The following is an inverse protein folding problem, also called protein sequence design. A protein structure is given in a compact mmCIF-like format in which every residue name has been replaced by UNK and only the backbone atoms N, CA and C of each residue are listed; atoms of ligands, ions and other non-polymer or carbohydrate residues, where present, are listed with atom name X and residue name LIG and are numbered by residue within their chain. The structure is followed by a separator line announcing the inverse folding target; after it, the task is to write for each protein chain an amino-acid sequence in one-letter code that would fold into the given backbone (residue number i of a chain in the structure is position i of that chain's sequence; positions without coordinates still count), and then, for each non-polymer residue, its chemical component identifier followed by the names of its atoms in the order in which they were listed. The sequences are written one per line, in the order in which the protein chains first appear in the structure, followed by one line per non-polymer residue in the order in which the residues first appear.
data_IF_303213848421
#
_entry.id   IF_303213848421
#
_cell.length_a   1.000
_cell.length_b   1.000
_cell.length_c   1.000
_cell.angle_alpha   90.00
_cell.angle_beta   90.00
_cell.angle_gamma   90.00
#
_symmetry.space_group_name_H-M   'P 1'
#
loop_
_entity.id
_entity.type
_entity.pdbx_description
1 polymer ?
#
# COMPACT_ATOMS: atom_id res chain seq x y z
N UNK A 1 -5.74 1.89 12.99
CA UNK A 1 -4.66 2.19 11.45
C UNK A 1 -4.89 3.23 11.48
N UNK A 2 -3.76 4.05 11.28
CA UNK A 2 -3.46 5.83 10.50
C UNK A 2 -4.25 5.69 9.01
N UNK A 3 -4.98 6.58 9.31
CA UNK A 3 -5.46 7.18 7.97
C UNK A 3 -4.17 8.28 6.97
N UNK A 4 -3.29 8.12 7.79
CA UNK A 4 -2.12 8.63 7.22
C UNK A 4 -1.32 7.79 5.80
N UNK A 5 -1.37 6.74 6.31
CA UNK A 5 -0.93 5.48 5.39
C UNK A 5 -1.25 5.51 4.46
N UNK A 6 -2.80 4.92 4.00
CA UNK A 6 -3.89 4.65 3.40
C UNK A 6 -3.56 6.39 2.33
N UNK A 7 -3.52 7.65 2.99
CA UNK A 7 -3.45 9.23 1.84
C UNK A 7 -2.28 9.19 0.97
N UNK A 8 -0.88 8.59 1.97
CA UNK A 8 0.25 8.41 0.96
C UNK A 8 0.55 7.91 0.21
N UNK A 9 -0.31 6.62 0.08
CA UNK A 9 0.07 6.11 -1.02
C UNK A 9 -0.60 6.39 -2.51
N UNK A 10 -2.27 6.45 -1.77
CA UNK A 10 -2.92 6.83 -2.83
C UNK A 10 -2.58 8.51 -3.43
N UNK A 11 -1.70 8.92 -2.66
CA UNK A 11 -1.38 10.36 -3.45
C UNK A 11 -0.42 10.52 -4.35
N UNK A 12 0.36 8.98 -4.85
CA UNK A 12 1.18 8.68 -5.70
C UNK A 12 0.81 8.50 -6.65
N UNK A 13 -0.69 7.94 -7.17
CA UNK A 13 -1.48 7.97 -8.22
C UNK A 13 -1.38 8.77 -9.43
N UNK A 14 -1.07 9.99 -8.50
CA UNK A 14 -1.65 10.94 -9.14
C UNK A 14 -0.69 11.44 -10.63
N UNK A 15 0.26 10.58 -10.41
CA UNK A 15 1.54 11.20 -11.16
C UNK A 15 2.04 12.03 -10.36
N UNK A 16 1.66 12.65 -9.51
CA UNK A 16 2.15 13.36 -8.00
C UNK A 16 3.12 13.00 -7.01
N UNK A 17 4.42 13.14 -7.52
CA UNK A 17 5.30 13.28 -6.59
C UNK A 17 5.71 13.78 -5.56
N UNK A 18 6.02 13.55 -4.23
CA UNK A 18 6.45 14.36 -3.47
C UNK A 18 7.21 14.39 -2.67
N UNK A 19 9.03 15.17 -2.36
CA UNK A 19 10.19 14.41 -2.10
C UNK A 19 10.47 15.91 -1.14
N UNK A 20 11.63 15.44 -0.19
CA UNK A 20 12.30 16.69 0.32
C UNK A 20 13.65 16.86 0.06
N UNK A 21 14.19 18.10 -0.27
CA UNK A 21 15.32 18.96 -0.41
C UNK A 21 15.86 19.71 0.11
N UNK A 22 17.32 19.85 0.37
CA UNK A 22 18.00 20.95 1.17
C UNK A 22 17.89 22.15 0.22
N UNK A 23 17.76 23.23 0.74
CA UNK A 23 18.00 24.58 0.12
C UNK A 23 18.98 24.48 -0.69
N UNK A 24 20.01 24.10 -0.59
CA UNK A 24 20.97 23.88 -1.77
C UNK A 24 21.08 23.10 -2.67
N UNK A 25 19.93 22.34 -2.94
CA UNK A 25 19.74 22.04 -3.94
C UNK A 25 18.57 22.83 -4.89
N UNK A 26 19.05 23.88 -4.90
CA UNK A 26 17.73 25.12 -5.87
C UNK A 26 18.99 25.90 -6.44
N UNK A 27 18.79 25.60 -7.97
CA UNK A 27 20.24 26.45 -8.52
C UNK A 27 19.82 27.55 -8.93
N UNK A 28 20.66 28.80 -8.78
CA UNK A 28 20.95 29.93 -9.45
C UNK A 28 20.27 30.19 -10.61
N UNK A 29 19.43 31.18 -10.93
CA UNK A 29 18.74 32.62 -10.16
C UNK A 29 17.54 32.29 -9.02
N UNK A 30 17.59 30.97 -9.18
CA UNK A 30 16.06 30.51 -8.76
C UNK A 30 16.00 30.84 -6.70
N UNK A 31 15.14 31.70 -6.49
CA UNK A 31 15.22 32.07 -4.61
C UNK A 31 14.62 31.14 -4.15
N UNK A 32 15.33 30.11 -3.16
CA UNK A 32 14.59 28.93 -2.32
C UNK A 32 13.84 29.25 -0.98
N UNK A 33 13.90 30.59 -0.64
CA UNK A 33 12.85 31.52 0.14
C UNK A 33 11.49 31.47 0.02
N UNK A 34 11.19 31.39 -1.05
CA UNK A 34 9.99 31.58 -1.46
C UNK A 34 9.22 30.10 -2.20
N UNK A 35 7.96 30.21 -2.08
CA UNK A 35 7.29 28.92 -2.85
C UNK A 35 7.45 29.42 -4.48
N UNK A 36 7.79 28.10 -5.33
CA UNK A 36 7.58 28.42 -6.43
C UNK A 36 7.00 27.44 -7.42
N UNK A 37 6.42 28.03 -8.63
CA UNK A 37 6.06 26.83 -9.63
C UNK A 37 6.37 26.99 -11.17
N UNK A 38 6.71 26.16 -11.46
CA UNK A 38 7.43 25.76 -12.98
C UNK A 38 6.34 25.05 -13.58
N UNK A 39 5.92 25.61 -14.91
CA UNK A 39 4.96 24.71 -16.05
C UNK A 39 6.03 23.60 -16.67
N UNK A 40 5.86 22.84 -17.83
CA UNK A 40 6.03 22.04 -18.76
C UNK A 40 7.91 22.23 -17.45
N UNK A 41 8.34 20.84 -17.21
CA UNK A 41 9.74 20.71 -17.24
C UNK A 41 10.09 19.13 -17.38
N UNK A 42 11.71 19.26 -18.06
CA UNK A 42 12.29 17.95 -18.22
C UNK A 42 13.00 17.83 -16.75
N UNK A 43 13.19 15.84 -16.91
CA UNK A 43 14.29 15.41 -16.15
C UNK A 43 15.17 14.92 -16.95
N UNK A 44 16.59 14.71 -16.57
CA UNK A 44 17.89 14.67 -17.27
C UNK A 44 18.70 14.15 -16.13
N UNK A 45 19.62 13.10 -16.58
CA UNK A 45 20.63 12.78 -15.87
C UNK A 45 22.08 13.63 -16.18
N UNK A 46 22.73 14.16 -15.15
CA UNK A 46 24.10 14.99 -15.70
C UNK A 46 25.02 13.83 -15.12
N UNK A 47 26.15 13.38 -15.90
CA UNK A 47 26.94 12.72 -15.45
C UNK A 47 27.80 13.10 -14.75
N UNK A 48 28.58 12.28 -13.85
CA UNK A 48 29.56 12.66 -12.69
C UNK A 48 30.57 12.05 -13.17
N UNK A 49 31.49 13.30 -12.52
CA UNK A 49 33.45 12.67 -12.87
C UNK A 49 33.51 10.97 -11.96
N UNK A 50 34.24 10.41 -12.26
CA UNK A 50 35.36 9.31 -11.87
C UNK A 50 33.95 7.81 -11.70
N UNK A 51 33.20 7.57 -12.31
CA UNK A 51 32.28 6.76 -12.41
C UNK A 51 30.76 7.05 -10.86
N UNK A 52 31.15 7.83 -10.56
CA UNK A 52 30.41 8.35 -9.23
C UNK A 52 28.58 8.37 -10.24
N UNK A 53 27.69 8.25 -9.37
CA UNK A 53 26.36 8.18 -10.11
C UNK A 53 26.04 9.20 -10.74
N UNK A 54 24.98 9.62 -11.53
CA UNK A 54 24.96 10.62 -12.28
C UNK A 54 24.36 11.54 -11.04
N UNK A 55 24.25 12.73 -11.39
CA UNK A 55 23.31 13.72 -10.76
C UNK A 55 21.50 13.94 -11.44
N UNK A 56 20.40 14.35 -10.99
CA UNK A 56 19.15 14.12 -11.81
C UNK A 56 19.02 15.65 -11.28
N UNK A 57 18.45 16.19 -13.10
CA UNK A 57 18.48 17.73 -12.84
C UNK A 57 17.26 18.53 -13.44
N UNK A 58 16.44 18.91 -12.73
CA UNK A 58 15.36 19.41 -13.59
C UNK A 58 15.31 20.73 -13.93
N UNK A 59 15.09 20.77 -15.42
CA UNK A 59 14.97 21.93 -16.29
C UNK A 59 13.62 22.57 -16.19
N UNK A 60 13.52 23.92 -16.27
CA UNK A 60 11.93 24.36 -16.90
C UNK A 60 12.03 24.71 -18.10
N UNK A 61 10.69 24.60 -18.87
CA UNK A 61 10.66 25.07 -20.24
C UNK A 61 11.53 25.74 -21.35
N UNK A 62 12.31 26.61 -20.44
CA UNK A 62 13.06 27.02 -21.40
C UNK A 62 14.76 26.52 -20.94
N UNK A 63 14.82 25.23 -20.50
CA UNK A 63 15.84 24.32 -20.44
C UNK A 63 16.49 25.50 -19.25
N UNK A 64 16.36 25.70 -18.06
CA UNK A 64 17.01 26.63 -17.13
C UNK A 64 16.71 25.34 -15.95
N UNK A 65 18.16 24.66 -15.55
CA UNK A 65 17.96 24.31 -14.37
C UNK A 65 17.28 24.69 -12.90
N UNK A 66 16.04 24.02 -12.41
CA UNK A 66 15.69 24.77 -11.47
C UNK A 66 16.13 23.83 -10.25
N UNK A 67 16.44 22.28 -10.10
CA UNK A 67 16.74 21.79 -9.17
C UNK A 67 17.96 20.73 -9.44
N UNK A 68 18.87 20.72 -8.88
CA UNK A 68 19.39 19.30 -8.93
C UNK A 68 19.99 18.45 -8.29
N UNK A 69 19.78 17.00 -7.92
CA UNK A 69 19.82 15.93 -6.72
C UNK A 69 20.76 15.29 -7.18
N UNK A 70 21.74 15.39 -6.46
CA UNK A 70 22.74 14.12 -6.03
C UNK A 70 22.71 12.84 -5.55
N UNK A 71 23.07 11.68 -5.67
CA UNK A 71 22.59 10.69 -5.68
C UNK A 71 22.81 10.15 -4.02
N UNK A 72 23.52 11.30 -3.36
CA UNK A 72 23.51 11.22 -1.70
C UNK A 72 21.46 11.54 -1.29
N UNK A 73 21.33 12.45 -1.82
CA UNK A 73 19.57 12.72 -1.37
C UNK A 73 19.14 11.61 -1.53
N UNK A 74 18.63 10.50 -0.98
CA UNK A 74 18.48 8.99 -1.76
C UNK A 74 16.93 9.52 -1.85
N UNK A 75 15.66 10.00 -0.90
CA UNK A 75 14.67 10.34 -1.60
C UNK A 75 14.14 10.67 -2.20
N UNK A 76 14.76 12.36 -2.99
CA UNK A 76 14.98 12.54 -3.67
C UNK A 76 15.26 12.20 -4.99
N UNK A 77 16.33 11.46 -4.98
CA UNK A 77 16.91 10.96 -6.06
C UNK A 77 15.81 9.51 -6.52
N UNK A 78 15.76 8.51 -5.55
CA UNK A 78 14.32 7.75 -6.08
C UNK A 78 12.79 8.30 -6.27
N UNK A 79 12.99 9.45 -6.34
CA UNK A 79 11.63 10.37 -6.72
C UNK A 79 11.88 10.53 -8.22
N UNK A 80 13.34 10.91 -8.52
CA UNK A 80 13.10 11.57 -10.10
C UNK A 80 13.77 10.54 -10.58
N UNK A 81 14.48 9.77 -10.08
CA UNK A 81 14.99 8.57 -10.81
C UNK A 81 13.85 7.83 -12.09
N UNK A 82 12.82 7.34 -11.69
CA UNK A 82 11.70 6.99 -12.95
C UNK A 82 11.18 7.90 -13.71
N UNK A 83 11.37 9.40 -13.87
CA UNK A 83 10.96 10.68 -14.25
C UNK A 83 12.27 10.82 -15.30
N UNK A 84 13.43 10.21 -15.45
CA UNK A 84 14.69 10.64 -16.09
C UNK A 84 14.31 10.63 -17.62
N UNK A 85 14.25 11.75 -18.72
CA UNK A 85 13.84 11.52 -20.03
C UNK A 85 12.65 11.78 -20.35
N UNK A 86 11.62 11.72 -19.20
CA UNK A 86 10.02 12.52 -19.21
C UNK A 86 10.18 14.06 -19.13
N UNK A 87 9.09 14.36 -19.76
CA UNK A 87 8.14 15.35 -19.79
C UNK A 87 7.01 15.61 -18.36
N UNK A 88 7.15 16.48 -17.81
CA UNK A 88 6.29 16.62 -16.27
C UNK A 88 5.42 17.67 -16.25
N UNK A 89 4.55 17.87 -16.34
CA UNK A 89 3.01 18.89 -16.32
C UNK A 89 3.78 19.99 -15.04
N UNK A 90 3.98 20.09 -14.22
CA UNK A 90 4.30 20.99 -13.59
C UNK A 90 5.49 20.51 -12.34
N UNK A 91 6.08 20.98 -11.98
CA UNK A 91 7.71 21.68 -10.94
C UNK A 91 6.55 22.71 -9.96
N UNK A 92 7.06 22.44 -8.76
CA UNK A 92 6.48 23.41 -7.45
C UNK A 92 7.53 22.99 -5.90
N UNK A 93 7.93 24.09 -5.39
CA UNK A 93 8.79 23.81 -4.11
C UNK A 93 7.40 24.67 -3.27
N UNK A 94 7.91 24.02 -1.68
CA UNK A 94 7.59 25.09 -0.86
C UNK A 94 8.39 25.02 0.36
N UNK A 95 8.85 26.53 1.08
CA UNK A 95 10.01 26.40 1.90
C UNK A 95 9.54 25.48 3.17
N UNK A 96 9.63 24.71 3.95
CA UNK A 96 9.26 24.32 5.44
C UNK A 96 10.30 24.40 6.36
N UNK A 97 9.76 24.62 8.01
CA UNK A 97 11.13 24.51 8.99
C UNK A 97 11.27 23.13 9.47
N UNK A 98 12.43 22.91 9.62
CA UNK A 98 12.53 21.41 10.44
C UNK A 98 12.04 21.70 11.75
N UNK A 99 11.26 20.92 12.17
CA UNK A 99 10.69 20.36 13.40
C UNK A 99 11.85 19.41 14.31
N UNK A 100 13.21 19.53 14.13
CA UNK A 100 13.95 19.02 14.81
C UNK A 100 15.26 20.10 14.01
N UNK A 101 15.72 21.03 14.79
CA UNK A 101 16.92 22.06 14.75
C UNK A 101 16.86 23.17 13.68
N UNK A 102 17.29 24.27 13.92
CA UNK A 102 18.05 25.50 13.26
C UNK A 102 17.67 24.79 11.68
N UNK A 103 16.71 24.58 10.54
CA UNK A 103 17.32 24.54 9.61
C UNK A 103 15.97 24.62 9.02
N UNK A 104 15.60 24.55 7.57
CA UNK A 104 14.74 24.48 6.52
C UNK A 104 15.02 23.61 5.17
N UNK A 105 13.85 23.19 4.56
CA UNK A 105 13.73 22.65 3.69
C UNK A 105 12.64 22.83 2.22
N UNK A 106 12.88 22.01 1.88
CA UNK A 106 11.98 22.44 0.41
C UNK A 106 11.20 21.01 0.21
N UNK A 107 9.83 21.38 0.53
CA UNK A 107 8.56 20.28 0.02
C UNK A 107 8.33 20.37 -1.31
N UNK A 108 9.10 19.53 -2.06
CA UNK A 108 8.78 19.51 -3.73
C UNK A 108 7.66 19.02 -4.06
N UNK A 109 7.39 19.16 -5.44
CA UNK A 109 5.96 18.58 -5.89
C UNK A 109 6.71 18.37 -7.01
N UNK A 110 6.19 17.35 -7.78
CA UNK A 110 5.83 17.36 -9.65
C UNK A 110 4.38 16.85 -9.69
N UNK A 111 3.88 17.18 -10.92
CA UNK A 111 3.29 16.63 -11.32
C UNK A 111 3.21 16.22 -12.72
N UNK A 112 3.62 14.85 -13.27
CA UNK A 112 3.70 14.26 -14.57
C UNK A 112 2.52 14.79 -15.36
N UNK A 113 2.96 14.66 -16.88
CA UNK A 113 2.16 15.09 -18.14
C UNK A 113 1.34 13.52 -17.98
N UNK A 114 0.17 14.31 -18.99
CA UNK A 114 -0.52 12.74 -19.50
C UNK A 114 0.50 12.47 -20.58
N UNK A 115 0.80 10.82 -20.18
CA UNK A 115 1.17 9.88 -21.35
C UNK A 115 0.46 9.47 -22.58
N UNK A 116 1.43 9.79 -23.81
CA UNK A 116 0.78 9.40 -25.10
C UNK A 116 -0.42 7.76 -24.64
N UNK A 117 -1.10 7.38 -24.47
CA UNK A 117 -1.75 6.12 -24.23
C UNK A 117 -1.06 5.63 -25.96
N UNK A 118 -0.59 4.61 -26.40
CA UNK A 118 -0.90 3.94 -27.62
C UNK A 118 -2.34 3.95 -27.97
N UNK A 119 -2.33 3.72 -29.39
CA UNK A 119 -3.97 3.63 -30.20
C UNK A 119 -4.67 2.64 -29.86
N UNK A 120 -5.06 1.86 -28.48
CA UNK A 120 -5.94 1.03 -28.26
C UNK A 120 -7.15 1.42 -27.91
N UNK A 121 -8.21 0.53 -27.87
CA UNK A 121 -9.27 0.71 -27.84
C UNK A 121 -9.39 1.13 -26.05
N UNK A 122 -10.23 2.41 -25.78
CA UNK A 122 -10.46 2.70 -24.19
C UNK A 122 -11.20 0.81 -23.57
N UNK A 123 -10.67 0.98 -22.75
CA UNK A 123 -11.90 -0.04 -21.25
C UNK A 123 -12.76 0.99 -20.96
N UNK A 124 -14.09 0.78 -21.26
CA UNK A 124 -14.81 1.42 -20.17
C UNK A 124 -15.56 1.51 -18.83
N UNK A 125 -14.93 0.47 -18.30
CA UNK A 125 -14.89 0.22 -16.88
C UNK A 125 -13.76 -1.11 -16.79
N UNK A 126 -13.48 -1.08 -15.33
CA UNK A 126 -12.39 -2.22 -14.66
C UNK A 126 -13.15 -2.28 -13.23
N UNK A 127 -12.57 -3.89 -12.66
CA UNK A 127 -12.76 -3.61 -11.72
C UNK A 127 -11.36 -4.20 -11.32
N UNK A 128 -10.77 -3.92 -9.85
CA UNK A 128 -9.78 -4.71 -9.13
C UNK A 128 -9.78 -5.03 -7.75
N UNK A 129 -9.15 -5.88 -7.59
CA UNK A 129 -8.98 -5.98 -5.77
C UNK A 129 -7.36 -6.71 -5.75
N UNK A 130 -7.05 -6.81 -4.49
CA UNK A 130 -5.51 -7.02 -3.57
C UNK A 130 -5.85 -8.02 -2.69
N UNK A 131 -4.88 -9.12 -3.03
CA UNK A 131 -4.93 -10.00 -1.98
C UNK A 131 -3.38 -9.22 -0.97
N UNK A 132 -2.74 -9.52 0.15
CA UNK A 132 -1.32 -9.14 0.54
C UNK A 132 -0.78 -9.36 1.68
N UNK A 133 0.41 -9.41 1.58
CA UNK A 133 1.11 -10.03 3.26
C UNK A 133 0.37 -9.35 4.46
N UNK A 134 -0.27 -8.54 4.23
CA UNK A 134 -1.03 -7.18 5.43
C UNK A 134 -1.37 -6.14 5.43
N UNK A 135 -1.78 -5.37 6.30
CA UNK A 135 -2.50 -3.97 5.90
C UNK A 135 -1.97 -2.86 5.99
N UNK A 136 -0.71 -2.81 5.63
CA UNK A 136 0.57 -1.48 5.51
C UNK A 136 1.07 -1.13 4.30
N UNK A 137 0.25 -0.52 3.85
CA UNK A 137 0.97 -0.37 1.90
C UNK A 137 2.54 -0.13 1.91
N UNK A 138 3.01 0.55 3.02
CA UNK A 138 4.70 1.27 2.86
C UNK A 138 5.64 -0.23 3.25
N UNK A 139 4.63 -1.38 3.78
CA UNK A 139 5.88 -2.93 4.39
C UNK A 139 5.56 -3.53 3.90
N UNK A 140 3.91 -4.05 3.74
CA UNK A 140 3.36 -5.15 3.26
C UNK A 140 2.79 -5.13 1.59
N UNK A 141 3.21 -6.18 1.58
CA UNK A 141 3.23 -6.70 -0.17
C UNK A 141 2.00 -7.35 -1.07
N UNK A 142 2.24 -7.07 -2.36
CA UNK A 142 1.23 -7.50 -2.84
C UNK A 142 1.18 -8.83 -2.85
N UNK A 143 0.18 -9.98 -2.92
CA UNK A 143 0.11 -11.32 -3.15
C UNK A 143 -0.80 -11.75 -4.53
N UNK A 144 -2.11 -11.32 -4.88
CA UNK A 144 -2.62 -11.48 -5.96
C UNK A 144 -3.25 -10.34 -6.02
N UNK A 145 -3.08 -9.82 -7.30
CA UNK A 145 -3.36 -8.56 -8.52
C UNK A 145 -4.43 -9.13 -9.45
N UNK A 146 -5.77 -9.09 -9.02
CA UNK A 146 -7.01 -9.15 -10.11
C UNK A 146 -7.42 -7.88 -11.27
N UNK A 147 -7.77 -7.49 -12.32
CA UNK A 147 -8.02 -6.62 -12.79
C UNK A 147 -9.14 -7.41 -13.57
N UNK A 148 -10.39 -7.44 -13.78
CA UNK A 148 -11.61 -7.85 -14.98
C UNK A 148 -12.24 -6.32 -15.39
N UNK A 149 -12.60 -6.50 -17.04
CA UNK A 149 -13.63 -5.23 -17.78
C UNK A 149 -14.98 -5.23 -16.79
N UNK A 150 -15.82 -4.72 -17.42
CA UNK A 150 -17.21 -4.16 -16.89
C UNK A 150 -18.16 -5.59 -16.84
N UNK A 151 -17.52 -6.66 -18.46
CA UNK A 151 -18.23 -7.44 -18.60
C UNK A 151 -17.80 -8.33 -17.74
N UNK A 152 -16.97 -8.91 -17.30
CA UNK A 152 -16.34 -9.85 -16.15
C UNK A 152 -15.26 -10.33 -16.61
N UNK A 153 -14.39 -10.16 -18.23
CA UNK A 153 -13.71 -10.75 -18.57
C UNK A 153 -12.41 -10.16 -17.93
N UNK A 154 -11.24 -11.18 -17.59
CA UNK A 154 -10.07 -11.03 -16.70
C UNK A 154 -8.97 -10.33 -17.63
N UNK A 155 -8.71 -9.32 -17.65
CA UNK A 155 -7.44 -8.62 -18.14
C UNK A 155 -6.14 -8.54 -17.12
N UNK A 156 -6.17 -8.83 -15.89
CA UNK A 156 -5.28 -9.73 -15.38
C UNK A 156 -5.27 -10.24 -14.07
N UNK A 157 -4.81 -11.33 -13.83
CA UNK A 157 -5.16 -12.51 -12.68
C UNK A 157 -4.15 -12.82 -12.30
N UNK A 158 -2.89 -12.80 -11.84
CA UNK A 158 -1.56 -12.86 -11.03
C UNK A 158 -1.26 -13.16 -10.28
N UNK A 159 -0.66 -14.40 -9.42
CA UNK A 159 0.02 -14.38 -7.75
C UNK A 159 1.23 -13.52 -7.91
N UNK A 160 1.66 -13.15 -6.96
CA UNK A 160 2.98 -12.89 -7.23
C UNK A 160 3.87 -13.33 -5.92
N UNK A 161 5.25 -13.23 -5.82
CA UNK A 161 6.33 -13.90 -4.42
C UNK A 161 6.53 -12.20 -3.81
N UNK A 162 6.16 -12.32 -2.84
CA UNK A 162 7.18 -11.22 -2.02
C UNK A 162 8.45 -11.14 -1.73
N UNK A 163 9.10 -9.72 -2.27
CA UNK A 163 10.55 -9.45 -1.96
C UNK A 163 11.09 -9.67 -0.28
N UNK A 164 10.32 -9.14 0.65
CA UNK A 164 10.67 -8.94 2.05
C UNK A 164 9.83 -9.51 2.65
N UNK A 165 8.95 -10.40 3.02
CA UNK A 165 7.85 -11.09 3.33
C UNK A 165 8.02 -12.68 3.14
N UNK A 166 9.03 -13.39 4.57
CA UNK A 166 8.31 -14.76 3.98
C UNK A 166 7.61 -15.54 4.48
N UNK A 167 6.54 -14.88 5.55
CA UNK A 167 5.53 -15.02 5.87
C UNK A 167 4.50 -14.44 6.45
N UNK A 168 3.33 -14.51 6.35
CA UNK A 168 1.86 -13.61 6.51
C UNK A 168 0.47 -14.57 7.43
N UNK A 169 1.14 -14.97 8.92
CA UNK A 169 0.24 -16.20 9.21
C UNK A 169 -1.31 -15.64 9.23
N UNK A 170 -1.43 -14.28 9.26
CA UNK A 170 -2.92 -13.89 9.81
C UNK A 170 -3.74 -12.89 8.32
N UNK A 171 -2.80 -12.69 7.89
CA UNK A 171 -2.89 -12.46 5.82
C UNK A 171 -3.84 -13.90 5.22
N UNK A 172 -2.78 -15.32 5.66
CA UNK A 172 -2.98 -16.26 4.75
C UNK A 172 -4.15 -16.73 5.21
N UNK A 173 -4.57 -16.76 6.77
CA UNK A 173 -6.14 -17.39 7.11
C UNK A 173 -6.74 -16.79 6.70
N UNK A 174 -7.00 -15.79 6.36
CA UNK A 174 -8.28 -14.84 5.55
C UNK A 174 -7.70 -15.49 3.97
N UNK A 175 -7.20 -15.59 2.94
CA UNK A 175 -7.17 -15.40 1.78
C UNK A 175 -6.45 -16.73 0.94
N UNK A 176 -6.16 -17.79 2.14
CA UNK A 176 -5.59 -19.22 2.06
C UNK A 176 -3.90 -19.01 1.34
N UNK A 177 -3.61 -17.79 0.09
CA UNK A 177 -2.40 -17.85 -0.02
C UNK A 177 -1.32 -17.78 0.73
N UNK A 178 -0.38 -19.02 0.63
CA UNK A 178 1.08 -19.33 1.83
C UNK A 178 1.87 -18.70 0.70
N UNK A 179 2.58 -18.84 1.23
CA UNK A 179 4.57 -19.22 1.04
C UNK A 179 4.87 -20.13 -0.04
N UNK A 180 4.34 -21.64 -0.31
CA UNK A 180 5.15 -22.41 -0.90
C UNK A 180 4.23 -22.31 -2.15
N UNK A 181 2.66 -21.54 -2.35
CA UNK A 181 1.65 -21.29 -3.41
C UNK A 181 2.52 -20.15 -4.49
N UNK A 182 3.50 -19.47 -3.55
CA UNK A 182 3.82 -18.17 -4.63
C UNK A 182 5.48 -18.03 -4.57
N UNK A 183 6.42 -18.92 -3.79
CA UNK A 183 7.53 -19.04 -3.97
C UNK A 183 8.15 -18.95 -5.74
N UNK A 184 7.20 -19.90 -6.55
CA UNK A 184 7.68 -19.62 -7.68
C UNK A 184 6.85 -18.32 -8.95
N UNK A 185 6.46 -18.16 -8.46
CA UNK A 185 5.61 -16.66 -8.85
C UNK A 185 6.33 -15.69 -9.36
N UNK A 186 6.04 -14.34 -10.45
CA UNK A 186 6.89 -13.50 -10.08
C UNK A 186 6.78 -12.39 -9.50
N UNK A 187 7.25 -11.19 -9.65
CA UNK A 187 7.51 -10.55 -8.84
C UNK A 187 6.28 -9.69 -9.25
N UNK A 188 5.70 -8.38 -8.56
CA UNK A 188 4.49 -7.57 -9.15
C UNK A 188 5.40 -6.52 -9.97
N UNK A 189 6.40 -6.52 -10.01
CA UNK A 189 7.12 -5.14 -10.75
C UNK A 189 7.35 -5.77 -11.97
N UNK A 190 7.34 -7.15 -12.41
CA UNK A 190 7.21 -7.73 -13.92
C UNK A 190 6.05 -7.24 -14.58
N UNK A 191 4.91 -6.59 -13.54
CA UNK A 191 3.87 -6.52 -14.63
C UNK A 191 3.17 -5.33 -13.84
N UNK A 192 4.51 -3.97 -13.53
CA UNK A 192 3.97 -2.83 -13.54
C UNK A 192 3.20 -1.78 -14.98
N UNK A 193 4.35 -2.37 -15.72
CA UNK A 193 3.89 -1.87 -17.01
C UNK A 193 2.13 -2.32 -17.82
N UNK A 194 1.77 -3.65 -17.52
CA UNK A 194 0.74 -3.86 -18.07
C UNK A 194 -0.35 -3.46 -17.33
N UNK A 195 -0.26 -3.22 -15.90
CA UNK A 195 -1.36 -2.72 -15.20
C UNK A 195 -1.47 -1.31 -15.51
N UNK A 196 -0.16 -0.60 -15.93
CA UNK A 196 -0.25 0.85 -15.70
C UNK A 196 -1.11 1.18 -17.67
N UNK A 197 -0.87 0.55 -18.45
CA UNK A 197 -1.47 0.26 -19.69
C UNK A 197 -2.89 0.35 -19.51
N UNK A 198 -3.75 -0.97 -18.42
CA UNK A 198 -5.21 -0.75 -18.26
C UNK A 198 -5.43 0.31 -17.45
N UNK A 199 -4.56 0.64 -16.64
CA UNK A 199 -5.27 1.96 -16.06
C UNK A 199 -5.46 3.21 -17.22
N UNK A 200 -4.13 3.53 -18.19
CA UNK A 200 -4.27 4.39 -18.80
C UNK A 200 -5.85 4.22 -19.72
N UNK A 201 -5.44 2.77 -20.11
CA UNK A 201 -7.31 2.83 -21.17
C UNK A 201 -8.65 2.50 -20.34
N UNK A 202 -8.43 2.75 -19.10
CA UNK A 202 -9.83 2.55 -18.12
C UNK A 202 -10.35 3.78 -18.20
N UNK A 203 -11.75 3.89 -18.78
CA UNK A 203 -12.18 5.33 -18.12
C UNK A 203 -13.02 4.96 -16.77
N UNK A 204 -13.37 4.12 -16.20
CA UNK A 204 -13.73 4.01 -15.03
C UNK A 204 -13.17 2.85 -14.01
N UNK A 205 -13.04 3.12 -12.92
CA UNK A 205 -12.12 2.20 -12.17
C UNK A 205 -13.07 1.91 -10.67
N UNK A 206 -13.10 0.89 -10.70
CA UNK A 206 -14.63 0.72 -9.60
C UNK A 206 -13.92 -0.57 -8.21
N UNK A 207 -13.87 -0.34 -7.11
CA UNK A 207 -13.29 -0.86 -5.96
C UNK A 207 -13.93 -1.14 -4.77
N UNK A 208 -13.96 -2.50 -4.38
CA UNK A 208 -14.68 -2.43 -2.93
C UNK A 208 -13.62 -1.68 -2.06
N UNK A 209 -14.05 -0.59 -1.21
CA UNK A 209 -13.43 -0.29 -0.69
C UNK A 209 -12.12 0.17 -0.76
N UNK A 210 -11.55 0.86 -1.86
CA UNK A 210 -10.82 1.47 -2.56
C UNK A 210 -9.76 2.39 -2.07
N UNK A 211 -9.74 2.57 -0.87
CA UNK A 211 -8.63 3.31 -0.27
C UNK A 211 -7.84 2.43 0.01
N UNK A 212 -7.67 0.95 0.68
CA UNK A 212 -6.93 -0.16 0.53
C UNK A 212 -6.02 -0.18 -0.55
N UNK A 213 -6.36 -0.87 -1.80
CA UNK A 213 -6.07 -1.38 -2.87
C UNK A 213 -5.23 -0.08 -3.29
N UNK A 214 -5.55 1.16 -3.67
CA UNK A 214 -5.04 1.93 -4.46
C UNK A 214 -3.73 2.53 -3.13
N UNK A 215 -4.10 2.17 -2.30
CA UNK A 215 -2.42 2.41 -1.52
C UNK A 215 -1.55 1.86 -1.90
N UNK A 216 -1.65 0.74 -1.71
CA UNK A 216 -0.64 -0.21 -2.53
C UNK A 216 -0.02 -0.15 -3.65
N UNK A 217 -1.15 -0.06 -4.68
CA UNK A 217 -0.72 0.24 -6.17
C UNK A 217 -0.16 1.72 -6.15
N UNK A 218 -0.68 2.81 -5.17
CA UNK A 218 0.30 3.77 -5.21
C UNK A 218 1.79 3.54 -5.00
N UNK A 219 2.21 3.11 -3.89
CA UNK A 219 3.01 2.76 -3.85
C UNK A 219 4.81 1.84 -4.55
N UNK A 220 3.68 1.24 -5.29
CA UNK A 220 4.26 0.73 -6.21
C UNK A 220 4.99 1.35 -8.15
N UNK A 221 4.12 2.54 -7.56
CA UNK A 221 4.09 4.19 -8.41
C UNK A 221 3.80 3.53 -9.45
N UNK A 222 2.36 2.67 -9.73
CA UNK A 222 1.43 2.99 -10.36
C UNK A 222 0.90 4.14 -10.32
N UNK A 223 -0.02 4.90 -11.88
CA UNK A 223 -0.50 6.21 -11.59
C UNK A 223 -1.83 5.93 -12.16
N UNK A 224 -3.00 6.37 -11.65
CA UNK A 224 -4.38 6.15 -11.93
C UNK A 224 -4.88 7.82 -11.56
N UNK A 225 -6.03 8.18 -12.34
CA UNK A 225 -6.31 9.63 -12.47
C UNK A 225 -7.87 9.36 -11.70
N UNK A 226 -7.35 9.49 -10.25
CA UNK A 226 -8.53 9.59 -9.12
C UNK A 226 -10.16 9.99 -9.38
N UNK A 227 -10.24 10.81 -10.30
CA UNK A 227 -11.95 11.13 -11.10
C UNK A 227 -12.17 10.62 -11.06
N UNK A 228 -11.39 8.97 -12.42
CA UNK A 228 -12.31 8.26 -12.73
C UNK A 228 -12.50 7.10 -11.59
N UNK A 229 -12.18 6.88 -10.58
CA UNK A 229 -12.26 5.96 -9.37
C UNK A 229 -13.51 6.20 -8.84
N UNK A 230 -14.60 4.62 -8.30
CA UNK A 230 -15.51 4.70 -7.87
C UNK A 230 -15.13 3.68 -6.31
N UNK A 231 -15.61 4.25 -5.41
CA UNK A 231 -15.78 3.16 -4.19
C UNK A 231 -16.81 2.64 -4.02
N UNK A 232 -16.95 1.07 -4.75
CA UNK A 232 -18.27 0.68 -4.65
C UNK A 232 -18.87 0.27 -3.55
N UNK A 233 -18.07 -0.10 -2.42
CA UNK A 233 -18.51 0.02 -0.83
C UNK A 233 -18.79 1.23 -0.78
N UNK A 234 -18.46 2.55 -0.46
CA UNK A 234 -19.35 3.61 0.03
C UNK A 234 -20.51 3.98 -0.44
N UNK A 235 -20.79 4.10 -1.97
CA UNK A 235 -21.35 4.47 -2.73
C UNK A 235 -22.57 3.51 -2.17
N UNK A 236 -22.60 1.56 -2.59
CA UNK A 236 -24.08 0.81 -2.40
C UNK A 236 -24.31 1.50 -0.65
N UNK A 237 -23.38 1.30 0.24
CA UNK A 237 -23.43 1.50 1.63
C UNK A 237 -24.25 2.99 1.88
N UNK A 238 -24.03 3.85 1.42
CA UNK A 238 -24.80 4.86 1.28
C UNK A 238 -26.21 4.99 0.84
N UNK A 239 -26.05 4.38 -0.39
CA UNK A 239 -27.46 4.26 -1.11
C UNK A 239 -28.76 3.37 -0.66
N UNK A 240 -28.17 2.45 -0.42
CA UNK A 240 -29.18 1.37 0.29
C UNK A 240 -29.12 1.17 1.83
N UNK A 241 -28.33 1.64 2.71
CA UNK A 241 -27.77 1.13 3.82
C UNK A 241 -27.43 2.36 4.88
N UNK A 242 -27.86 3.62 4.37
CA UNK A 242 -27.54 4.64 4.80
C UNK A 242 -26.36 5.11 5.96
N UNK A 243 -24.99 4.33 5.36
CA UNK A 243 -23.57 3.51 5.56
C UNK A 243 -22.59 3.73 5.09
N UNK A 244 -21.24 5.24 5.67
CA UNK A 244 -20.57 4.50 4.26
C UNK A 244 -19.06 3.30 4.75
N UNK A 245 -19.63 1.97 5.28
CA UNK A 245 -19.40 0.82 5.28
C UNK A 245 -20.27 -0.24 5.22
N UNK A 246 -20.59 -1.02 4.35
CA UNK A 246 -21.10 -2.08 4.43
C UNK A 246 -20.26 -3.61 3.65
N UNK A 247 -20.29 -4.57 4.24
CA UNK A 247 -19.40 -5.74 3.78
C UNK A 247 -19.45 -6.51 2.46
N UNK A 248 -18.98 -6.53 1.64
CA UNK A 248 -19.02 -7.07 0.42
C UNK A 248 -19.90 -8.53 0.25
N UNK A 249 -19.85 -9.41 0.75
CA UNK A 249 -20.46 -10.63 1.19
C UNK A 249 -22.03 -10.33 1.14
N UNK A 250 -22.14 -9.22 2.13
CA UNK A 250 -23.93 -8.59 2.14
C UNK A 250 -24.15 -7.91 1.13
N UNK A 251 -23.43 -7.16 0.47
CA UNK A 251 -23.85 -6.39 -0.77
C UNK A 251 -23.83 -7.33 -1.64
N UNK A 252 -23.01 -8.51 -2.36
CA UNK A 252 -23.11 -9.33 -3.50
C UNK A 252 -24.61 -9.96 -2.92
N UNK A 253 -24.30 -10.85 -2.06
CA UNK A 253 -25.71 -11.59 -1.39
C UNK A 253 -27.45 -11.13 -1.83
N UNK A 254 -27.00 -9.44 -1.59
CA UNK A 254 -28.29 -8.51 -1.84
C UNK A 254 -28.30 -8.33 -3.20
N UNK A 255 -27.44 -8.61 -3.99
CA UNK A 255 -27.39 -8.35 -5.75
C UNK A 255 -27.78 -10.00 -6.39
N UNK A 256 -27.82 -11.10 -5.37
CA UNK A 256 -27.97 -12.25 -5.90
C UNK A 256 -27.24 -12.93 -6.37
N UNK A 257 -25.40 -12.87 -5.92
CA UNK A 257 -24.30 -12.83 -6.28
C UNK A 257 -23.54 -13.68 -4.94
N UNK A 258 -23.11 -14.92 -4.75
CA UNK A 258 -22.54 -15.61 -3.90
C UNK A 258 -21.46 -16.60 -4.66
N UNK A 259 -20.38 -16.28 -4.11
CA UNK A 259 -19.05 -16.32 -4.39
C UNK A 259 -17.96 -17.03 -3.00
N UNK A 260 -17.08 -17.30 -3.24
CA UNK A 260 -15.98 -17.44 -2.38
C UNK A 260 -15.02 -16.29 -1.82
N UNK A 261 -14.83 -15.60 -1.07
CA UNK A 261 -14.43 -14.91 -0.39
C UNK A 261 -13.20 -14.43 -0.11
N UNK A 262 -12.09 -13.52 -0.27
CA UNK A 262 -10.45 -13.64 -0.33
C UNK A 262 -9.79 -14.71 -1.37
N UNK A 263 -10.31 -14.31 -2.46
CA UNK A 263 -10.03 -14.45 -3.73
C UNK A 263 -10.04 -13.41 -4.50
N UNK A 264 -8.92 -12.38 -4.99
CA UNK A 264 -9.28 -10.98 -5.38
C UNK A 264 -9.71 -11.44 -7.04
N UNK A 265 -9.79 -12.09 -7.63
CA UNK A 265 -10.73 -12.61 -9.05
C UNK A 265 -12.04 -12.61 -8.52
N UNK A 266 -12.43 -13.40 -7.76
CA UNK A 266 -13.96 -13.52 -7.23
C UNK A 266 -14.56 -12.45 -6.52
N UNK A 267 -13.73 -11.63 -5.75
CA UNK A 267 -14.16 -10.31 -5.33
C UNK A 267 -14.03 -9.35 -6.59
N UNK A 268 -13.45 -9.44 -7.23
CA UNK A 268 -13.70 -8.65 -8.16
C UNK A 268 -15.22 -8.94 -9.34
N UNK A 269 -15.52 -10.21 -9.21
CA UNK A 269 -16.87 -10.44 -9.96
C UNK A 269 -17.54 -9.86 -8.96
N UNK A 270 -17.58 -10.08 -7.66
CA UNK A 270 -18.47 -9.72 -6.46
C UNK A 270 -18.47 -8.41 -6.47
N UNK A 271 -17.42 -7.73 -6.63
CA UNK A 271 -17.56 -6.03 -6.95
C UNK A 271 -18.42 -5.93 -8.22
N UNK A 272 -18.58 -6.17 -8.84
CA UNK A 272 -18.78 -6.08 -10.39
C UNK A 272 -20.64 -5.97 -10.28
N UNK A 273 -21.06 -7.01 -9.39
CA UNK A 273 -21.89 -7.46 -9.48
C UNK A 273 -22.82 -6.63 -8.54
N UNK A 274 -22.53 -5.68 -7.49
CA UNK A 274 -22.38 -4.86 -6.66
C UNK A 274 -22.89 -3.81 -7.59
N UNK A 275 -21.95 -3.45 -7.95
CA UNK A 275 -21.37 -2.21 -9.07
C UNK A 275 -22.53 -2.02 -10.26
N UNK A 276 -23.13 -2.99 -11.13
CA UNK A 276 -24.13 -3.46 -11.99
C UNK A 276 -25.39 -2.87 -11.19
N UNK A 277 -25.80 -3.39 -10.07
CA UNK A 277 -26.91 -2.33 -8.98
C UNK A 277 -26.93 -1.26 -8.84
N UNK A 278 -25.83 -0.38 -9.14
CA UNK A 278 -25.44 0.68 -8.63
C UNK A 278 -25.60 1.54 -10.29
N UNK A 279 -25.34 0.72 -11.06
CA UNK A 279 -25.24 1.84 -12.50
C UNK A 279 -26.60 1.35 -12.95
N UNK A 280 -27.49 1.03 -12.92
CA UNK A 280 -28.91 0.53 -13.02
C UNK A 280 -29.58 1.99 -12.66
N UNK A 281 -29.14 2.40 -11.48
CA UNK A 281 -29.42 3.83 -10.52
C UNK A 281 -28.89 4.96 -10.96
N UNK A 282 -28.79 5.60 -11.61
CA UNK A 282 -27.44 6.76 -11.67
C UNK A 282 -28.06 7.80 -10.27
N UNK A 283 -26.87 8.28 -9.72
CA UNK A 283 -27.19 9.24 -8.48
C UNK A 283 -27.42 10.17 -9.29
N UNK A 284 -28.32 11.00 -8.83
CA UNK A 284 -29.10 12.36 -9.12
C UNK A 284 -28.10 13.21 -9.74
N UNK A 285 -26.82 13.74 -9.03
CA UNK A 285 -26.05 14.75 -9.52
C UNK A 285 -24.69 13.97 -10.72
N UNK A 286 -25.08 12.81 -11.54
CA UNK A 286 -24.11 12.32 -12.24
C UNK A 286 -24.98 13.20 -13.64
N UNK A 287 -26.20 13.77 -14.19
CA UNK A 287 -27.31 14.21 -14.65
C UNK A 287 -26.68 15.24 -15.38
N UNK A 288 -26.17 16.53 -14.36
CA UNK A 288 -26.17 17.45 -14.45
C UNK A 288 -24.57 18.09 -15.32
N UNK A 289 -23.67 16.64 -15.62
CA UNK A 289 -22.61 17.36 -16.45
C UNK A 289 -22.33 16.47 -18.09
N UNK A 290 -23.50 16.00 -18.05
CA UNK A 290 -24.01 15.17 -19.14
C UNK A 290 -24.39 15.63 -20.34
N UNK A 291 -24.57 17.21 -20.34
CA UNK A 291 -25.34 17.97 -21.20
C UNK A 291 -24.17 18.14 -23.16
N UNK A 292 -23.60 17.76 -23.06
CA UNK A 292 -22.43 18.38 -24.03
C UNK A 292 -21.81 17.38 -24.73
N UNK A 293 -22.14 15.77 -24.57
CA UNK A 293 -21.91 14.65 -25.37
C UNK A 293 -22.77 13.90 -25.32
N UNK A 294 -23.70 13.72 -26.25
CA UNK A 294 -25.15 13.30 -26.46
C UNK A 294 -24.66 12.14 -27.91
N UNK A 295 -23.96 10.90 -27.74
CA UNK A 295 -24.37 9.88 -28.81
C UNK A 295 -22.98 9.04 -28.37
N UNK A 296 -23.34 7.65 -28.16
CA UNK A 296 -22.70 6.59 -28.00
C UNK A 296 -23.06 5.98 -26.73
N UNK A 297 -23.71 4.74 -26.47
CA UNK A 297 -24.43 3.42 -27.49
C UNK A 297 -24.89 3.15 -26.30
N UNK A 298 -27.10 2.47 -26.63
CA UNK A 298 -26.75 0.96 -25.76
C UNK A 298 -26.19 0.28 -25.80
N UNK A 299 -26.57 -0.11 -24.49
CA UNK A 299 -25.91 -2.17 -24.92
C UNK A 299 -26.40 -2.95 -25.53
N UNK A 300 -25.38 -3.56 -26.53
CA UNK A 300 -26.10 -4.04 -27.67
C UNK A 300 -26.94 -5.54 -26.56
N UNK A 301 -28.07 -6.57 -27.19
CA UNK A 301 -28.41 -7.15 -26.60
C UNK A 301 -27.49 -8.83 -26.78
N UNK A 302 -26.13 -8.35 -27.54
CA UNK A 302 -25.69 -9.91 -27.17
C UNK A 302 -24.77 -9.52 -25.76
N UNK A 303 -24.76 -8.47 -25.42
CA UNK A 303 -23.69 -8.05 -24.24
C UNK A 303 -24.93 -8.70 -22.61
N UNK A 304 -26.33 -8.02 -22.94
CA UNK A 304 -27.18 -8.22 -21.91
C UNK A 304 -27.27 -9.96 -21.55
N UNK A 305 -27.37 -10.77 -23.19
CA UNK A 305 -27.25 -12.02 -22.87
C UNK A 305 -26.49 -12.66 -22.52
N UNK A 306 -25.20 -12.29 -22.99
CA UNK A 306 -23.85 -12.69 -21.86
C UNK A 306 -23.71 -12.72 -20.55
N UNK A 307 -23.96 -11.30 -20.33
CA UNK A 307 -24.43 -10.94 -19.15
C UNK A 307 -25.23 -11.67 -18.32
N UNK A 308 -26.53 -12.34 -18.92
CA UNK A 308 -27.02 -13.33 -18.72
C UNK A 308 -27.11 -14.86 -18.27
N UNK A 309 -25.87 -15.23 -19.04
CA UNK A 309 -24.97 -16.62 -19.71
C UNK A 309 -24.16 -16.49 -17.96
N UNK A 310 -23.41 -14.97 -17.35
CA UNK A 310 -22.42 -15.21 -16.67
C UNK A 310 -23.46 -16.00 -15.30
N UNK A 311 -24.33 -14.78 -15.04
CA UNK A 311 -25.29 -15.07 -14.06
C UNK A 311 -25.84 -16.61 -14.39
N UNK A 312 -26.06 -17.34 -15.26
CA UNK A 312 -27.02 -18.26 -15.59
C UNK A 312 -25.48 -19.66 -15.25
N UNK A 313 -24.85 -19.45 -15.79
CA UNK A 313 -23.31 -20.17 -15.08
C UNK A 313 -23.54 -20.23 -13.78
N UNK A 314 -23.39 -19.59 -13.16
CA UNK A 314 -23.39 -19.39 -11.54
C UNK A 314 -24.49 -19.68 -10.79
N UNK A 315 -25.81 -19.75 -11.16
CA UNK A 315 -26.77 -20.46 -11.03
C UNK A 315 -26.41 -22.21 -11.01
N UNK A 316 -26.00 -22.57 -12.04
CA UNK A 316 -25.94 -24.24 -12.68
C UNK A 316 -24.49 -24.48 -11.73
N UNK A 317 -23.71 -23.70 -11.38
CA UNK A 317 -23.02 -24.24 -10.01
C UNK A 317 -23.06 -24.26 -8.90
N UNK A 318 -24.27 -23.59 -8.48
CA UNK A 318 -25.22 -23.79 -6.97
C UNK A 318 -26.14 -25.21 -7.46
N UNK A 319 -26.68 -25.43 -8.56
CA UNK A 319 -27.67 -26.77 -8.74
C UNK A 319 -26.92 -27.96 -8.42
N UNK A 320 -25.58 -27.65 -9.00
CA UNK A 320 -25.21 -28.77 -8.36
C UNK A 320 -24.21 -29.46 -6.92
N UNK A 321 -24.10 -28.60 -6.35
CA UNK A 321 -23.81 -28.39 -4.94
C UNK A 321 -24.89 -28.96 -3.75
N UNK A 322 -26.08 -28.76 -4.44
CA UNK A 322 -27.64 -28.77 -3.29
C UNK A 322 -27.83 -30.26 -3.13
N UNK A 323 -26.97 -31.43 -3.65
CA UNK A 323 -27.27 -33.01 -3.15
C UNK A 323 -26.59 -33.85 -2.62
N UNK A 324 -25.78 -33.03 -1.92
CA UNK A 324 -24.73 -33.43 -0.52
C UNK A 324 -25.45 -33.16 0.36
N UNK A 325 -26.20 -33.84 1.02
CA UNK A 325 -26.59 -33.89 2.49
C UNK A 325 -25.81 -35.07 3.48
N UNK A 326 -24.99 -34.36 4.48
CA UNK A 326 -24.62 -35.11 5.08
C UNK A 326 -25.62 -35.74 6.08
N UNK A 327 -25.36 -37.07 5.72
CA UNK A 327 -26.22 -38.39 6.74
C UNK A 327 -25.65 -38.15 7.71
N UNK A 328 -26.33 -38.44 9.24
CA UNK A 328 -26.59 -38.88 10.40
C UNK A 328 -24.97 -39.62 10.49
N UNK A 329 -23.98 -39.46 11.58
CA UNK A 329 -23.41 -40.75 12.11
C UNK A 329 -24.32 -41.45 13.19
N UNK A 330 -25.06 -42.56 13.48
CA UNK A 330 -25.34 -43.65 13.68
C UNK A 330 -24.51 -44.78 14.14
N UNK A 331 -24.11 -45.22 15.15
CA UNK A 331 -23.14 -46.38 14.98
C UNK A 331 -23.36 -47.71 14.61
N UNK A 332 -23.21 -48.27 13.84
CA UNK A 332 -22.80 -49.54 13.88
C UNK A 332 -21.18 -50.24 13.53
N UNK A 333 -20.95 -51.50 13.90
CA UNK A 333 -20.14 -52.15 13.56
C UNK A 333 -19.57 -52.69 12.11
N UNK A 334 -18.15 -52.65 11.88
CA UNK A 334 -17.72 -53.29 10.52
C UNK A 334 -17.73 -54.66 10.53
N UNK A 335 -18.34 -55.57 9.27
CA UNK A 335 -18.45 -56.76 9.07
C UNK A 335 -17.26 -56.99 8.20
N UNK A 336 -16.91 -58.65 8.39
CA UNK A 336 -15.95 -59.36 8.15
C UNK A 336 -15.85 -60.03 7.00
N UNK A 337 -13.99 -60.34 6.48
CA UNK A 337 -13.77 -60.76 5.52
C UNK A 337 -13.14 -60.52 4.21
N UNK A 338 -11.90 -61.12 3.86
CA UNK A 338 -11.30 -61.10 2.56
C UNK A 338 -9.89 -60.92 3.03
N UNK A 339 -9.56 -62.43 2.97
CA UNK A 339 -8.22 -62.76 2.73
C UNK A 339 -7.25 -63.09 1.12
N UNK A 340 -6.42 -61.94 0.98
CA UNK A 340 -5.18 -63.11 0.57
C UNK A 340 -3.86 -62.18 0.50
N UNK A 341 -2.82 -62.60 0.72
CA UNK A 341 -2.31 -62.05 1.05
C UNK A 341 -0.80 -61.53 0.25
N UNK A 342 0.18 -60.80 0.47
CA UNK A 342 1.03 -60.19 -0.44
C UNK A 342 2.06 -59.82 1.07
N UNK A 343 3.30 -60.01 1.20
CA UNK A 343 4.18 -59.30 2.17
C UNK A 343 4.55 -58.11 2.51
N UNK A 344 3.95 -57.03 3.13
CA UNK A 344 4.49 -56.04 3.07
C UNK A 344 6.12 -55.61 3.65
N UNK A 345 6.69 -54.86 3.16
CA UNK A 345 8.06 -54.44 3.53
C UNK A 345 7.85 -54.23 4.62
N UNK A 346 8.60 -54.52 5.80
CA UNK A 346 8.55 -54.37 7.42
C UNK A 346 8.45 -52.33 7.37
N UNK A 347 7.84 -51.75 8.26
CA UNK A 347 7.90 -50.81 8.46
C UNK A 347 8.75 -50.19 9.27
N UNK A 348 9.86 -49.35 9.28
CA UNK A 348 10.93 -48.83 10.01
C UNK A 348 10.04 -48.26 10.89
N UNK A 349 10.34 -48.65 12.82
CA UNK A 349 9.68 -47.99 14.01
C UNK A 349 10.06 -46.75 13.87
N UNK A 350 9.73 -45.51 13.96
CA UNK A 350 10.67 -44.18 13.99
C UNK A 350 11.20 -44.47 15.31
N UNK A 351 12.33 -45.01 15.55
CA UNK A 351 13.14 -45.08 16.36
C UNK A 351 13.01 -43.05 17.71
N UNK A 352 12.55 -43.12 18.35
CA UNK A 352 12.56 -41.76 19.27
C UNK A 352 13.42 -41.75 19.94
N UNK A 353 14.81 -42.20 19.70
CA UNK A 353 16.24 -41.86 20.53
C UNK A 353 17.18 -41.06 19.62
N UNK A 354 16.99 -40.42 18.75
CA UNK A 354 17.79 -39.98 17.83
C UNK A 354 18.28 -38.27 18.81
N UNK A 355 19.31 -38.03 18.90
CA UNK A 355 19.85 -37.04 19.66
C UNK A 355 19.07 -35.74 19.14
N UNK A 356 17.99 -35.06 18.79
CA UNK A 356 18.10 -33.80 18.48
C UNK A 356 19.47 -33.13 19.25
N UNK A 357 20.32 -32.50 18.37
CA UNK A 357 21.62 -32.25 18.74
C UNK A 357 21.77 -31.60 20.13
N UNK A 358 23.01 -31.85 20.94
CA UNK A 358 22.89 -30.75 22.06
C UNK A 358 23.22 -29.93 22.48
N UNK A 359 23.56 -29.17 21.13
CA UNK A 359 23.70 -27.86 20.44
C UNK A 359 22.61 -27.06 20.17
N UNK A 360 21.90 -27.86 19.60
CA UNK A 360 21.03 -27.10 19.15
C UNK A 360 19.52 -26.74 20.18
N UNK A 361 19.64 -27.65 21.21
CA UNK A 361 18.82 -27.65 22.69
C UNK A 361 19.50 -26.40 23.84
N UNK A 362 20.88 -26.66 23.87
CA UNK A 362 21.43 -25.35 24.58
C UNK A 362 21.37 -24.51 23.66
N UNK A 363 21.26 -24.15 22.56
CA UNK A 363 21.49 -22.91 21.93
C UNK A 363 19.84 -22.20 22.07
N UNK A 364 19.26 -23.21 21.97
CA UNK A 364 17.56 -22.42 22.38
C UNK A 364 17.47 -21.88 23.75
N UNK A 365 17.95 -22.87 24.84
CA UNK A 365 17.85 -22.42 25.89
C UNK A 365 18.64 -21.27 26.41
N UNK A 366 20.02 -21.22 25.83
CA UNK A 366 20.94 -19.74 26.27
C UNK A 366 20.00 -18.68 25.10
N UNK A 367 19.18 -19.00 24.38
CA UNK A 367 18.03 -17.61 23.80
C UNK A 367 17.56 -17.19 24.55
N UNK A 368 16.52 -18.03 25.17
CA UNK A 368 15.73 -17.89 26.24
C UNK A 368 16.15 -16.96 27.30
N UNK A 369 17.26 -17.56 27.73
CA UNK A 369 17.57 -16.97 29.06
C UNK A 369 18.58 -15.93 28.77
N UNK A 370 19.03 -15.13 27.50
CA UNK A 370 19.39 -13.64 27.03
C UNK A 370 18.25 -13.10 27.00
N UNK A 371 17.33 -13.39 26.31
CA UNK A 371 16.13 -12.86 25.70
C UNK A 371 15.09 -12.49 27.69
N UNK A 372 15.22 -13.25 28.39
CA UNK A 372 14.35 -13.07 29.64
C UNK A 372 15.63 -11.88 30.32
N UNK A 373 16.82 -12.22 30.11
CA UNK A 373 17.89 -11.12 30.77
C UNK A 373 17.43 -10.16 30.31
N UNK A 374 17.46 -9.94 29.02
CA UNK A 374 17.48 -8.19 28.46
C UNK A 374 16.19 -7.86 28.63
N UNK A 375 14.98 -8.83 28.80
CA UNK A 375 13.76 -8.12 29.24
C UNK A 375 13.86 -7.55 30.50
N UNK A 376 14.11 -7.87 31.41
CA UNK A 376 14.28 -7.49 32.60
C UNK A 376 15.32 -6.81 33.42
N UNK A 377 16.31 -5.95 32.22
CA UNK A 377 17.30 -5.22 32.07
C UNK A 377 16.36 -3.80 31.30
N UNK A 378 15.59 -4.07 30.22
CA UNK A 378 14.86 -3.07 30.02
C UNK A 378 13.56 -2.73 30.80
N UNK A 379 12.66 -3.69 31.72
CA UNK A 379 11.89 -3.59 32.73
C UNK A 379 12.84 -2.60 33.92
N UNK A 380 13.96 -2.61 34.02
CA UNK A 380 14.85 -2.04 35.24
C UNK A 380 15.38 -0.87 34.76
N UNK A 381 15.63 -0.56 33.53
CA UNK A 381 15.63 0.96 33.16
C UNK A 381 14.48 1.41 33.02
N UNK A 382 13.32 1.10 32.13
CA UNK A 382 11.63 1.98 32.29
C UNK A 382 11.43 2.50 33.62
N UNK A 383 12.09 1.39 34.57
CA UNK A 383 11.59 2.04 36.43
C UNK A 383 12.61 2.72 36.57
N UNK A 384 14.16 2.49 36.76
CA UNK A 384 15.09 3.22 37.17
C UNK A 384 14.97 4.71 36.64
N UNK A 385 15.10 4.95 34.80
CA UNK A 385 15.60 6.45 34.69
C UNK A 385 14.48 7.34 34.68
N UNK A 386 13.10 7.29 34.78
CA UNK A 386 12.14 8.27 35.17
C UNK A 386 12.82 8.86 36.95
N UNK A 387 13.02 7.69 37.55
CA UNK A 387 13.18 8.04 39.32
C UNK A 387 14.34 8.91 39.23
N UNK A 388 15.79 8.47 37.96
CA UNK A 388 16.71 9.15 38.15
C UNK A 388 16.51 10.52 37.54
N UNK A 389 15.91 10.92 36.36
CA UNK A 389 15.37 12.36 35.84
C UNK A 389 14.70 13.17 36.77
N UNK A 390 13.94 12.48 37.72
CA UNK A 390 13.15 13.33 38.60
C UNK A 390 14.39 13.89 39.85
N UNK A 391 14.93 12.74 40.14
CA UNK A 391 15.97 13.26 41.32
C UNK A 391 16.72 14.23 40.70
N UNK A 392 17.38 14.01 39.93
CA UNK A 392 18.74 14.92 39.46
C UNK A 392 18.57 16.38 38.62
N UNK A 393 17.23 16.52 37.99
CA UNK A 393 16.95 17.61 37.30
C UNK A 393 16.43 18.75 38.20
N UNK A 394 15.89 18.49 39.89
CA UNK A 394 15.59 19.40 40.87
C UNK A 394 17.34 20.00 41.24
N UNK A 395 17.92 19.16 41.54
CA UNK A 395 19.33 19.26 42.00
C UNK A 395 19.62 20.03 41.17
N UNK A 396 20.16 20.07 40.01
CA UNK A 396 21.31 20.61 38.87
C UNK A 396 20.64 22.16 39.23
N UNK A 397 19.07 22.11 38.54
CA UNK A 397 18.15 23.19 39.15
C UNK A 397 18.98 24.61 40.18
N UNK A 398 18.60 23.46 41.48
CA UNK A 398 18.78 23.76 42.88
C UNK A 398 20.33 24.81 42.75
N UNK A 399 21.39 23.80 42.01
CA UNK A 399 23.08 24.25 41.95
C UNK A 399 22.87 25.70 41.17
N UNK A 400 22.41 25.37 40.32
CA UNK A 400 21.90 26.80 39.12
C UNK A 400 21.58 28.10 39.70
N UNK A 401 20.50 27.82 40.44
CA UNK A 401 19.86 28.83 41.29
C UNK A 401 20.99 29.39 42.25
N UNK A 402 21.21 28.50 42.73
CA UNK A 402 22.36 28.85 43.87
C UNK A 402 23.53 29.90 43.65
N UNK A 403 24.33 29.04 42.28
CA UNK A 403 25.10 29.72 41.77
C UNK A 403 24.94 31.49 40.91
N UNK A 404 23.37 31.82 40.86
CA UNK A 404 23.10 32.98 40.15
C UNK A 404 22.65 33.70 41.28
N UNK A 405 22.20 33.72 42.47
CA UNK A 405 21.87 34.03 43.56
C UNK A 405 23.37 34.82 44.34
N UNK A 406 24.39 33.86 44.09
CA UNK A 406 26.03 34.07 44.91
C UNK A 406 26.64 35.43 44.38
N UNK A 407 26.24 34.92 42.81
CA UNK A 407 26.79 36.22 41.75
C UNK A 407 25.92 37.49 41.86
N UNK A 408 24.81 37.58 41.88
CA UNK A 408 24.02 38.55 42.21
C UNK A 408 24.21 39.18 43.67
N UNK A 409 24.50 38.03 44.64
CA UNK A 409 25.04 39.02 45.96
C UNK A 409 26.48 39.37 45.80
N UNK A 410 27.15 39.20 45.15
CA UNK A 410 28.65 39.77 45.04
C UNK A 410 28.89 40.94 43.85
N UNK A 411 27.75 41.04 43.39
CA UNK A 411 27.63 42.19 42.51
C UNK A 411 26.97 43.54 43.20
N UNK A 412 25.71 42.86 44.01
CA UNK A 412 25.50 43.69 44.89
C UNK A 412 26.46 44.59 46.17
N UNK A 413 27.23 43.55 46.42
CA UNK A 413 28.45 43.54 47.23
C UNK A 413 29.42 45.03 46.46
N UNK A 414 29.62 44.09 45.44
CA UNK A 414 30.64 45.63 44.44
C UNK A 414 30.67 46.85 44.16
N UNK A 415 29.07 47.15 44.41
CA UNK A 415 28.01 47.93 43.70
C UNK A 415 27.95 49.47 45.07
N UNK A 416 27.64 48.01 46.09
CA UNK A 416 27.72 49.16 47.35
C UNK A 416 29.20 49.58 47.97
N UNK A 417 30.45 48.61 47.23
CA UNK A 417 31.55 49.16 47.70
C UNK A 417 32.27 50.21 46.60
N UNK A 418 31.59 51.01 45.46
CA UNK A 418 31.63 51.60 44.65
C UNK A 418 31.14 53.23 45.33
N UNK A 419 29.98 52.98 45.76
CA UNK A 419 29.06 54.31 46.37
C UNK A 419 29.63 54.64 48.10
N UNK A 420 31.06 54.56 48.42
CA UNK A 420 31.55 54.48 49.58
C UNK A 420 32.90 54.91 49.20
#
# INVERSE_FOLDING_TARGET
MSKAAYKRGRNKLHGTVVFNVGVNAVVVPNDPSRSQRFGVCSVESVPQPKGRKPHLVLRDGKGVVVLEVGAQARAAYAALQPLEGCKVRSFSWERKASDIGAGAYLSCRIVEGKRKIAAEEPIEQIILDTETTGLQPQYDEILQLSIIDGCGNALLNNLYRPKYHDSWPEAQRIHGISPTQVAGKPLIEDDLQTVQDIFDRAQQVCVYNADFDLAFLGELGLRLDRSKVVDTMREYGRRYHSTPYYKLEKAAAECGYRYHAHDALEDCRATLAVQSKLDVKPLPWRTARTSLHSSHTAMSEEDRARMESVVKTARAYDATRSDETPASVDARKPPEVGQSAKPMPKMVEADATKPVSRFYYWSFVALVCILGTLSAVLALVCIVAPYMLIMTVPAVLFTIWGIRKCRSMKNQIRTKRRRH
#
